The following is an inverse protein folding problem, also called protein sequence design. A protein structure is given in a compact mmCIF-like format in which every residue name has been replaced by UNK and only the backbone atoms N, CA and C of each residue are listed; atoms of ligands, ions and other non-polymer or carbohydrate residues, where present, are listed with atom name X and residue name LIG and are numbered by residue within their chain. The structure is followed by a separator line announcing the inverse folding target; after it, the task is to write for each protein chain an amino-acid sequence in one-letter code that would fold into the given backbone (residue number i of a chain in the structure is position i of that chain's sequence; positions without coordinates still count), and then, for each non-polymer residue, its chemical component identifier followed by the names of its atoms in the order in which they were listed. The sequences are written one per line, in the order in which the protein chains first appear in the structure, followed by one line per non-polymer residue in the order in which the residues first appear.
data_IF_671994132192
#
_entry.id   IF_671994132192
#
_cell.length_a   1.000
_cell.length_b   1.000
_cell.length_c   1.000
_cell.angle_alpha   90.00
_cell.angle_beta   90.00
_cell.angle_gamma   90.00
#
_symmetry.space_group_name_H-M   'P 1'
#
loop_
_entity.id
_entity.type
_entity.pdbx_description
1 polymer ?
#
# COMPACT_ATOMS: atom_id res chain seq x y z
N UNK A 1 9.88 -12.52 0.63
CA UNK A 1 10.07 -13.35 1.67
C UNK A 1 9.80 -14.71 1.81
N UNK A 2 9.53 -15.79 2.38
CA UNK A 2 9.02 -16.93 2.07
C UNK A 2 9.57 -17.80 3.72
N UNK A 3 8.56 -19.22 3.33
CA UNK A 3 8.43 -20.51 4.66
C UNK A 3 8.31 -21.33 4.67
N UNK A 4 9.41 -22.30 4.85
CA UNK A 4 9.84 -23.55 4.54
C UNK A 4 8.60 -24.51 4.88
N UNK A 5 7.96 -24.06 6.03
CA UNK A 5 6.51 -25.04 6.98
C UNK A 5 5.40 -24.84 5.60
N UNK A 6 5.31 -23.67 5.21
CA UNK A 6 4.64 -22.90 3.73
C UNK A 6 4.64 -24.08 2.24
N UNK A 7 6.27 -24.02 2.23
CA UNK A 7 6.22 -24.57 0.53
C UNK A 7 6.35 -25.97 0.79
N UNK A 8 6.57 -26.91 1.97
CA UNK A 8 6.17 -28.17 2.38
C UNK A 8 4.74 -28.51 2.06
N UNK A 9 3.92 -27.75 3.17
CA UNK A 9 2.23 -27.84 2.92
C UNK A 9 1.87 -27.54 1.56
N UNK A 10 2.41 -26.75 0.76
CA UNK A 10 1.96 -26.35 -1.15
C UNK A 10 2.46 -27.45 -2.26
N UNK A 11 3.62 -28.20 -1.86
CA UNK A 11 4.33 -29.52 -2.70
C UNK A 11 5.49 -28.13 -3.21
N UNK A 12 5.54 -27.24 -2.94
CA UNK A 12 6.11 -25.88 -4.00
C UNK A 12 6.53 -24.59 -3.45
N UNK A 13 7.63 -24.08 -4.06
CA UNK A 13 7.72 -22.86 -3.32
C UNK A 13 6.59 -21.53 -3.67
N UNK A 14 5.97 -21.29 -2.14
CA UNK A 14 5.51 -20.25 -2.34
C UNK A 14 6.19 -19.10 -1.73
N UNK A 15 5.96 -18.09 -2.32
CA UNK A 15 6.52 -16.32 -2.35
C UNK A 15 5.90 -15.74 -1.75
N UNK A 16 5.45 -14.75 -0.59
CA UNK A 16 4.90 -13.83 -0.25
C UNK A 16 5.57 -12.49 -0.28
N UNK A 17 4.76 -11.89 -0.86
CA UNK A 17 4.86 -10.35 -0.98
C UNK A 17 4.00 -9.44 -0.11
N UNK A 18 4.95 -9.55 1.02
CA UNK A 18 4.68 -8.51 2.12
C UNK A 18 4.51 -6.84 2.49
N UNK A 19 2.98 -6.64 1.74
CA UNK A 19 3.08 -5.43 1.33
C UNK A 19 2.24 -4.75 2.59
N UNK A 20 1.82 -5.73 3.95
CA UNK A 20 2.15 -4.84 5.18
C UNK A 20 3.11 -4.50 5.60
N UNK A 21 4.48 -4.90 5.43
CA UNK A 21 5.71 -4.37 5.40
C UNK A 21 5.56 -2.59 5.24
N UNK A 22 4.86 -2.38 4.10
CA UNK A 22 4.82 -0.76 4.03
C UNK A 22 4.87 0.36 4.91
N UNK A 23 4.90 1.29 4.78
CA UNK A 23 5.41 2.62 6.09
C UNK A 23 3.81 3.07 6.37
N UNK A 24 2.58 2.67 5.52
CA UNK A 24 1.88 2.90 6.27
C UNK A 24 0.55 1.33 6.66
N UNK A 25 1.42 0.51 6.73
CA UNK A 25 1.18 -0.73 6.71
C UNK A 25 0.42 -1.51 5.68
N UNK A 26 0.12 -1.45 4.85
CA UNK A 26 -0.43 -1.71 3.09
C UNK A 26 0.14 -1.24 2.26
N UNK A 27 -0.18 -1.68 0.83
CA UNK A 27 0.01 -1.29 -0.55
C UNK A 27 -0.85 0.16 -0.78
N UNK A 28 -1.26 0.34 -0.16
CA UNK A 28 -2.06 1.43 -0.86
C UNK A 28 -1.33 2.77 -0.48
N UNK A 29 -0.24 2.87 -0.08
CA UNK A 29 0.75 4.13 0.54
C UNK A 29 1.34 4.30 -1.79
N UNK A 30 1.62 3.34 -1.95
CA UNK A 30 1.81 3.82 -3.55
C UNK A 30 0.94 4.32 -4.57
N UNK A 31 -0.15 3.94 -4.16
CA UNK A 31 -1.38 4.37 -4.91
C UNK A 31 -1.62 5.80 -4.83
N UNK A 32 -1.88 6.16 -2.99
CA UNK A 32 -2.14 7.60 -2.72
C UNK A 32 -0.87 8.41 -3.00
N UNK A 33 0.32 7.99 -3.45
CA UNK A 33 1.53 8.31 -3.23
C UNK A 33 1.58 8.96 -5.14
N UNK A 34 1.52 8.03 -5.72
CA UNK A 34 0.99 8.30 -7.34
C UNK A 34 0.18 9.03 -7.83
N UNK A 35 -1.22 9.05 -7.19
CA UNK A 35 -2.41 10.38 -7.44
C UNK A 35 -1.76 11.75 -6.82
N UNK A 36 -1.25 11.92 -5.39
CA UNK A 36 -1.11 13.19 -4.90
C UNK A 36 0.12 13.67 -5.46
N UNK A 37 1.26 12.91 -5.79
CA UNK A 37 2.81 13.63 -6.89
C UNK A 37 2.54 14.47 -7.91
N UNK A 38 1.37 14.07 -8.93
CA UNK A 38 0.72 14.25 -9.79
C UNK A 38 0.33 15.44 -9.82
N UNK A 39 -0.37 15.81 -8.59
CA UNK A 39 -1.62 17.19 -8.39
C UNK A 39 -0.52 18.39 -9.26
N UNK A 40 -1.35 19.16 -9.52
CA UNK A 40 -0.34 20.65 -9.42
C UNK A 40 -0.36 21.58 -8.18
N UNK A 41 0.48 22.41 -7.95
CA UNK A 41 0.64 23.22 -7.09
C UNK A 41 -0.67 23.58 -6.62
N UNK A 42 -1.68 24.18 -7.42
CA UNK A 42 -2.78 24.80 -7.39
C UNK A 42 -4.00 23.74 -6.99
N UNK A 43 -3.91 22.51 -7.50
CA UNK A 43 -4.75 21.25 -6.89
C UNK A 43 -4.22 20.88 -5.80
N UNK A 44 -2.84 21.00 -4.80
CA UNK A 44 -2.72 20.97 -3.40
C UNK A 44 -2.81 21.56 -2.93
N UNK A 45 -2.54 22.97 -3.04
CA UNK A 45 -3.22 23.88 -2.26
C UNK A 45 -4.54 23.93 -2.05
N UNK A 46 -5.67 23.73 -2.69
CA UNK A 46 -6.80 23.16 -2.35
C UNK A 46 -7.32 22.28 -1.42
N UNK A 47 -5.81 21.82 -1.15
CA UNK A 47 -6.02 20.39 -0.66
C UNK A 47 -6.97 18.60 -0.96
N UNK A 48 -6.78 18.07 -0.62
CA UNK A 48 -7.41 16.49 -0.75
C UNK A 48 -8.01 15.61 0.37
N UNK A 49 -9.28 15.30 -0.03
CA UNK A 49 -10.14 14.86 0.57
C UNK A 49 -10.10 13.14 -0.09
N UNK A 50 -10.05 11.93 1.41
CA UNK A 50 -10.27 10.66 0.84
C UNK A 50 -11.43 9.94 1.91
N UNK A 51 -12.15 9.03 1.14
CA UNK A 51 -13.34 8.85 1.66
C UNK A 51 -12.68 6.95 1.74
N UNK A 52 -12.59 6.58 2.80
CA UNK A 52 -12.07 5.30 3.23
C UNK A 52 -12.70 4.48 4.25
N UNK A 53 -12.57 3.02 4.10
CA UNK A 53 -12.95 2.38 5.48
C UNK A 53 -11.28 1.98 6.16
N UNK A 54 -10.35 2.54 5.66
CA UNK A 54 -8.80 2.35 6.65
C UNK A 54 -7.73 3.13 6.15
N UNK A 55 -7.16 1.78 5.56
CA UNK A 55 -5.81 1.81 4.80
C UNK A 55 -5.54 2.65 3.55
N UNK A 56 -6.60 3.21 3.64
CA UNK A 56 -6.11 3.95 2.14
C UNK A 56 -6.39 5.99 2.76
N UNK A 57 -7.10 5.74 3.63
CA UNK A 57 -6.97 6.91 4.83
C UNK A 57 -6.10 7.15 5.13
N UNK A 58 -5.17 5.98 6.08
CA UNK A 58 -3.82 6.17 6.78
C UNK A 58 -2.50 6.32 5.01
N UNK A 59 -3.13 6.19 3.90
CA UNK A 59 -2.01 5.85 2.86
C UNK A 59 -1.64 7.59 2.25
N UNK A 60 -2.81 8.49 2.50
CA UNK A 60 -3.11 9.49 2.22
C UNK A 60 -2.96 10.64 2.89
N UNK A 61 -3.17 10.47 4.30
CA UNK A 61 -2.67 11.43 5.57
C UNK A 61 -1.27 10.69 5.57
#
# INVERSE_FOLDING_TARGET
MESERLNERVGGRLLVKAETLQPTGSFKVRGAWNRISRLSSDELARGVLALSSGNHGRAVA
#
